data_IF_331883477312
#
_entry.id   IF_331883477312
#
_cell.length_a   1.000
_cell.length_b   1.000
_cell.length_c   1.000
_cell.angle_alpha   90.00
_cell.angle_beta   90.00
_cell.angle_gamma   90.00
#
_symmetry.space_group_name_H-M   'P 1'
#
loop_
_entity.id
_entity.type
_entity.pdbx_description
1 polymer ?
#
# COMPACT_ATOMS: atom_id res chain seq x y z
N UNK A 1 6.34 -51.12 20.98
CA UNK A 1 6.20 -50.52 19.96
C UNK A 1 4.72 -50.03 19.40
N UNK A 2 4.35 -48.53 19.31
CA UNK A 2 3.04 -48.48 18.42
C UNK A 2 2.69 -47.10 19.73
N UNK A 3 2.61 -45.81 19.32
CA UNK A 3 2.04 -44.96 19.73
C UNK A 3 3.10 -43.15 20.02
N UNK A 4 3.27 -43.00 18.87
CA UNK A 4 4.39 -41.90 18.68
C UNK A 4 3.84 -40.99 16.90
N UNK A 5 3.33 -41.52 16.54
CA UNK A 5 2.87 -40.58 15.11
C UNK A 5 1.63 -39.83 14.95
N UNK A 6 0.82 -39.59 15.77
CA UNK A 6 -0.65 -39.06 15.63
C UNK A 6 -0.81 -37.64 16.37
N UNK A 7 0.86 -37.27 16.74
CA UNK A 7 0.46 -35.62 17.54
C UNK A 7 1.39 -34.48 16.42
N UNK A 8 2.12 -35.22 15.36
CA UNK A 8 2.88 -34.28 14.24
C UNK A 8 1.90 -34.48 13.20
N UNK A 9 1.10 -35.35 12.85
CA UNK A 9 -0.05 -34.76 11.79
C UNK A 9 -0.77 -33.95 12.08
N UNK A 10 -1.56 -33.64 13.52
CA UNK A 10 -2.73 -32.73 13.98
C UNK A 10 -1.90 -31.43 14.19
N UNK A 11 -1.03 -31.35 14.42
CA UNK A 11 0.10 -29.88 14.84
C UNK A 11 0.47 -29.30 12.95
N UNK A 12 0.67 -29.69 11.85
CA UNK A 12 0.66 -29.79 10.75
C UNK A 12 -0.72 -29.20 10.40
N UNK A 13 -1.76 -29.86 10.29
CA UNK A 13 -3.00 -29.75 9.83
C UNK A 13 -3.90 -28.59 11.23
N UNK A 14 -2.83 -27.90 11.79
CA UNK A 14 -3.61 -26.77 12.66
C UNK A 14 -3.02 -25.53 12.39
N UNK A 15 -1.60 -25.68 11.69
CA UNK A 15 -1.05 -24.48 11.20
C UNK A 15 -1.24 -24.24 9.99
N UNK A 16 -2.41 -24.84 9.14
CA UNK A 16 -2.65 -24.53 7.81
C UNK A 16 -3.88 -23.34 7.89
N UNK A 17 -4.69 -23.65 9.15
CA UNK A 17 -5.86 -22.81 9.44
C UNK A 17 -6.08 -21.18 10.31
N UNK A 18 -4.21 -21.23 10.21
CA UNK A 18 -3.55 -19.79 10.81
C UNK A 18 -2.57 -19.01 10.25
N UNK A 19 -2.39 -19.50 9.32
CA UNK A 19 -1.43 -18.94 7.97
C UNK A 19 -2.28 -17.66 7.13
N UNK A 20 -1.51 -16.41 6.89
CA UNK A 20 -2.26 -15.77 5.69
C UNK A 20 -1.50 -15.67 4.50
N UNK A 21 -2.24 -16.09 3.28
CA UNK A 21 -1.78 -16.14 2.07
C UNK A 21 -1.58 -14.39 1.59
N UNK A 22 -0.20 -14.42 0.92
CA UNK A 22 -0.20 -13.32 0.73
C UNK A 22 0.70 -13.41 -1.65
N UNK A 23 -0.15 -12.66 -1.82
CA UNK A 23 0.96 -12.48 -3.47
C UNK A 23 1.36 -10.87 -3.64
N UNK A 24 1.52 -10.94 -4.72
CA UNK A 24 2.19 -9.48 -5.37
C UNK A 24 1.83 -9.64 -7.18
N UNK A 25 0.75 -9.14 -7.94
CA UNK A 25 1.03 -9.54 -9.02
C UNK A 25 0.98 -8.20 -10.17
N UNK A 26 2.03 -8.08 -10.98
CA UNK A 26 2.11 -7.25 -12.22
C UNK A 26 0.60 -7.55 -13.09
N UNK A 27 0.02 -7.15 -13.19
CA UNK A 27 -1.13 -7.44 -14.40
C UNK A 27 -0.91 -6.49 -15.21
N UNK A 28 -0.85 -7.00 -16.52
CA UNK A 28 -0.13 -5.89 -17.50
C UNK A 28 -1.12 -5.13 -17.75
N UNK A 29 -0.69 -3.71 -17.63
CA UNK A 29 -1.87 -2.72 -18.14
C UNK A 29 -3.75 -2.92 -17.61
N UNK A 30 -3.37 -3.27 -16.64
CA UNK A 30 -5.30 -3.64 -15.75
C UNK A 30 -5.37 -2.14 -16.25
N UNK A 31 -6.51 -2.40 -16.52
CA UNK A 31 -7.74 -1.30 -16.62
C UNK A 31 -9.46 -1.49 -17.49
N UNK A 32 -10.17 -0.56 -18.17
CA UNK A 32 -11.63 -0.73 -18.75
C UNK A 32 -11.02 -2.05 -20.01
N UNK A 33 -10.24 -2.03 -20.46
CA UNK A 33 -9.89 -2.86 -21.88
C UNK A 33 -9.95 -4.43 -21.48
N UNK A 34 -8.93 -4.60 -20.77
CA UNK A 34 -8.97 -5.77 -19.80
C UNK A 34 -10.18 -6.43 -19.32
N UNK A 35 -10.98 -5.53 -18.09
CA UNK A 35 -12.08 -5.75 -17.29
C UNK A 35 -13.15 -6.02 -18.34
N UNK A 36 -13.24 -5.43 -19.55
CA UNK A 36 -14.19 -5.57 -20.54
C UNK A 36 -14.27 -6.63 -21.20
N UNK A 37 -13.09 -7.97 -20.78
CA UNK A 37 -13.31 -9.43 -21.07
C UNK A 37 -13.87 -10.05 -20.16
N UNK A 38 -14.58 -10.70 -20.06
CA UNK A 38 -15.33 -11.72 -18.95
C UNK A 38 -14.06 -12.91 -18.76
N UNK A 39 -13.42 -13.90 -20.04
CA UNK A 39 -13.23 -14.53 -19.36
C UNK A 39 -11.70 -14.48 -19.22
N UNK A 40 -11.14 -13.24 -19.39
CA UNK A 40 -9.69 -12.82 -18.65
C UNK A 40 -9.82 -11.64 -16.90
N UNK A 41 -11.62 -11.56 -17.01
CA UNK A 41 -11.66 -11.38 -15.46
C UNK A 41 -12.03 -12.73 -14.56
N UNK A 42 -12.51 -13.66 -14.84
CA UNK A 42 -13.20 -15.24 -14.35
C UNK A 42 -11.45 -15.34 -14.06
N UNK A 43 -10.60 -15.65 -14.94
CA UNK A 43 -9.06 -16.19 -14.75
C UNK A 43 -8.17 -14.96 -13.56
N UNK A 44 -8.39 -14.01 -13.58
CA UNK A 44 -7.89 -12.80 -12.72
C UNK A 44 -8.50 -13.30 -11.47
N UNK A 45 -10.20 -13.39 -11.51
CA UNK A 45 -10.70 -13.56 -10.17
C UNK A 45 -10.38 -15.08 -9.74
N UNK A 46 -9.76 -15.76 -10.73
CA UNK A 46 -9.29 -17.62 -9.77
C UNK A 46 -7.91 -17.23 -9.52
N UNK A 47 -7.44 -16.06 -9.59
CA UNK A 47 -6.03 -15.97 -9.52
C UNK A 47 -6.18 -14.82 -7.53
N UNK A 48 -7.00 -14.06 -8.06
CA UNK A 48 -7.44 -13.37 -6.73
C UNK A 48 -7.87 -14.16 -5.41
N UNK A 49 -8.48 -15.07 -5.48
CA UNK A 49 -9.04 -16.17 -4.33
C UNK A 49 -8.30 -17.32 -3.97
N UNK A 50 -6.61 -17.23 -4.43
CA UNK A 50 -5.52 -18.18 -3.67
C UNK A 50 -5.93 -17.50 -2.71
N UNK A 51 -5.64 -16.00 -2.58
CA UNK A 51 -4.43 -14.97 -1.54
C UNK A 51 -5.79 -14.14 -0.74
N UNK A 52 -5.32 -14.58 1.06
CA UNK A 52 -6.03 -13.42 1.90
C UNK A 52 -5.79 -11.82 1.50
N UNK A 53 -4.31 -12.27 0.63
CA UNK A 53 -3.97 -10.28 0.53
C UNK A 53 -3.38 -10.46 -0.77
N UNK A 54 -3.87 -9.66 -2.32
CA UNK A 54 -3.08 -9.47 -3.09
C UNK A 54 -2.67 -8.32 -3.55
N UNK A 55 -1.22 -7.65 -3.90
CA UNK A 55 -1.06 -6.29 -4.23
C UNK A 55 -1.62 -6.55 -5.88
N UNK A 56 -1.61 -6.32 -6.50
CA UNK A 56 -2.23 -5.78 -7.99
C UNK A 56 -1.49 -4.13 -8.62
N UNK A 57 -0.78 -4.61 -9.38
CA UNK A 57 -0.08 -3.18 -9.52
C UNK A 57 -0.23 -3.29 -11.26
N UNK A 58 0.56 -2.30 -11.65
CA UNK A 58 0.21 -1.40 -12.97
C UNK A 58 -1.88 -1.42 -13.51
N UNK A 59 -2.42 -0.95 -12.56
CA UNK A 59 -3.35 -0.17 -12.38
C UNK A 59 -3.79 0.83 -13.18
N UNK A 60 -4.35 0.74 -14.12
CA UNK A 60 -4.17 1.97 -15.30
C UNK A 60 -6.20 2.12 -15.18
N UNK A 61 -6.22 3.00 -14.42
CA UNK A 61 -7.72 2.82 -14.13
C UNK A 61 -8.06 4.04 -12.98
N UNK A 62 -8.10 5.27 -13.81
CA UNK A 62 -8.25 6.51 -13.48
C UNK A 62 -9.87 6.79 -12.09
N UNK A 63 -10.67 6.21 -12.89
CA UNK A 63 -12.14 6.58 -12.18
C UNK A 63 -12.18 5.16 -11.14
N UNK A 64 -11.32 4.50 -11.40
CA UNK A 64 -12.08 2.64 -10.56
C UNK A 64 -12.82 1.86 -10.81
N UNK A 65 -13.24 2.34 -12.37
CA UNK A 65 -14.19 1.76 -13.04
C UNK A 65 -14.20 0.18 -13.12
N UNK A 66 -12.75 0.10 -13.75
CA UNK A 66 -11.95 -1.77 -13.99
C UNK A 66 -11.97 -2.14 -12.70
N UNK A 67 -11.51 -1.47 -11.64
CA UNK A 67 -11.45 -1.38 -9.95
C UNK A 67 -12.88 -2.66 -9.80
N UNK A 68 -14.05 -1.54 -9.79
CA UNK A 68 -15.45 -2.08 -9.39
C UNK A 68 -15.44 -3.35 -10.38
N UNK A 69 -15.27 -3.50 -11.57
CA UNK A 69 -16.21 -4.58 -12.20
C UNK A 69 -15.12 -5.60 -11.48
N UNK A 70 -13.92 -5.90 -11.40
CA UNK A 70 -13.00 -6.73 -10.53
C UNK A 70 -13.63 -7.18 -9.55
N UNK A 71 -13.98 -6.26 -8.63
CA UNK A 71 -14.49 -6.09 -7.11
C UNK A 71 -16.40 -7.02 -7.65
N UNK A 72 -16.53 -6.65 -8.15
CA UNK A 72 -17.93 -7.14 -8.56
C UNK A 72 -17.96 -9.21 -9.10
N UNK A 73 -16.91 -9.40 -9.65
CA UNK A 73 -16.41 -10.74 -10.44
C UNK A 73 -15.94 -11.74 -9.33
N UNK A 74 -15.01 -10.85 -8.23
CA UNK A 74 -14.70 -11.22 -7.01
C UNK A 74 -15.44 -11.57 -6.21
N UNK A 75 -16.40 -10.93 -5.94
CA UNK A 75 -17.19 -11.08 -4.86
C UNK A 75 -18.99 -12.14 -5.26
N UNK A 76 -18.69 -12.40 -6.07
CA UNK A 76 -19.68 -13.56 -6.67
C UNK A 76 -18.76 -15.03 -6.22
N UNK A 77 -17.76 -14.99 -6.21
CA UNK A 77 -17.30 -15.97 -5.68
C UNK A 77 -17.01 -16.54 -3.79
N UNK A 78 -16.32 -17.11 -3.34
CA UNK A 78 -15.81 -17.58 -2.18
C UNK A 78 -15.42 -17.11 -1.30
N UNK A 79 -16.16 -15.98 -0.29
CA UNK A 79 -15.23 -15.27 0.37
C UNK A 79 -15.58 -13.42 0.41
N UNK A 80 -15.99 -12.86 1.21
CA UNK A 80 -15.70 -11.36 1.00
C UNK A 80 -14.56 -10.81 0.62
N UNK A 81 -14.98 -9.74 -0.22
CA UNK A 81 -13.20 -9.47 -0.58
C UNK A 81 -13.47 -7.84 -0.22
N UNK A 82 -12.65 -6.95 0.17
CA UNK A 82 -12.47 -5.45 0.13
C UNK A 82 -10.95 -5.50 -0.42
N UNK A 83 -11.05 -4.07 -0.72
CA UNK A 83 -9.74 -3.20 -1.38
C UNK A 83 -9.44 -2.16 -0.74
N UNK A 84 -8.04 -1.59 -1.07
CA UNK A 84 -7.77 -0.14 -0.88
C UNK A 84 -6.78 0.27 -1.94
N UNK A 85 -7.02 1.38 -2.91
CA UNK A 85 -6.00 1.56 -3.60
C UNK A 85 -5.50 2.86 -3.02
N UNK A 86 -4.45 3.37 -3.59
CA UNK A 86 -3.45 3.98 -3.86
C UNK A 86 -3.88 5.77 -4.88
N UNK A 87 -3.38 6.63 -4.67
CA UNK A 87 -3.98 7.81 -5.84
C UNK A 87 -3.03 6.99 -6.94
N UNK A 88 -3.34 7.98 -7.98
CA UNK A 88 -2.47 7.55 -9.24
C UNK A 88 -0.99 8.22 -9.36
N UNK A 89 0.13 7.50 -9.32
CA UNK A 89 1.62 7.32 -9.29
C UNK A 89 1.94 7.56 -10.62
N UNK A 90 3.21 8.12 -10.95
CA UNK A 90 4.10 7.74 -12.09
C UNK A 90 4.33 9.64 -12.52
N UNK A 91 5.88 9.83 -12.75
CA UNK A 91 6.50 10.91 -13.22
C UNK A 91 5.82 11.72 -14.30
N UNK A 92 5.20 11.10 -15.07
CA UNK A 92 4.73 11.28 -16.89
C UNK A 92 3.30 11.48 -16.40
N UNK A 93 2.57 11.77 -17.61
CA UNK A 93 0.58 11.45 -17.74
C UNK A 93 0.46 10.00 -18.23
N UNK A 94 1.44 9.03 -17.79
CA UNK A 94 1.43 7.94 -17.44
C UNK A 94 1.52 7.29 -16.11
N UNK A 95 0.20 7.06 -15.65
CA UNK A 95 -0.10 6.92 -14.57
C UNK A 95 -0.29 5.57 -14.11
N UNK A 96 0.14 4.92 -13.15
CA UNK A 96 -0.51 3.82 -12.50
C UNK A 96 -1.20 3.57 -10.97
N UNK A 97 -1.91 2.67 -10.50
CA UNK A 97 -1.99 2.46 -8.78
C UNK A 97 -1.57 1.56 -8.43
N UNK A 98 -1.14 1.11 -7.02
CA UNK A 98 -1.16 -0.20 -6.93
C UNK A 98 -2.70 -0.23 -6.09
N UNK A 99 -2.86 -1.44 -6.07
CA UNK A 99 -4.11 -2.17 -5.35
C UNK A 99 -4.00 -3.29 -5.13
N UNK A 100 -4.43 -3.09 -3.42
CA UNK A 100 -4.73 -4.36 -2.11
C UNK A 100 -6.23 -5.15 -2.18
N UNK A 101 -6.09 -5.97 -2.97
CA UNK A 101 -7.15 -6.91 -2.35
C UNK A 101 -7.16 -7.81 -1.16
N UNK A 102 -8.08 -7.95 -0.40
CA UNK A 102 -8.27 -8.71 0.57
C UNK A 102 -9.72 -9.62 1.18
N UNK A 103 -9.61 -10.24 2.16
CA UNK A 103 -10.25 -11.36 2.45
C UNK A 103 -10.84 -10.00 3.87
N UNK A 104 -12.42 -9.99 4.05
CA UNK A 104 -12.36 -9.29 4.99
C UNK A 104 -12.75 -10.03 6.40
N UNK A 105 -12.58 -11.38 6.11
CA UNK A 105 -12.76 -12.44 7.17
C UNK A 105 -11.59 -12.89 7.81
N UNK A 106 -10.50 -12.26 6.94
CA UNK A 106 -8.91 -12.97 7.42
C UNK A 106 -8.15 -11.78 8.25
N UNK A 107 -8.06 -10.43 7.56
CA UNK A 107 -7.55 -9.64 8.09
C UNK A 107 -8.21 -7.90 7.61
N UNK A 108 -7.55 -6.94 8.04
CA UNK A 108 -8.64 -5.30 8.00
C UNK A 108 -7.37 -4.15 8.00
N UNK A 109 -7.66 -3.21 7.31
CA UNK A 109 -6.57 -1.88 7.04
C UNK A 109 -6.03 -1.29 8.43
N UNK A 110 -5.68 -0.75 8.61
CA UNK A 110 -5.44 -0.41 10.17
C UNK A 110 -5.24 1.24 9.87
N UNK A 111 -4.17 1.35 8.35
CA UNK A 111 -3.83 2.44 8.31
C UNK A 111 -3.15 2.62 7.23
N UNK A 112 -2.82 3.50 6.35
CA UNK A 112 -1.90 3.38 5.36
C UNK A 112 -1.52 5.19 4.98
N UNK A 113 -0.21 5.57 3.88
CA UNK A 113 0.15 6.25 3.79
C UNK A 113 0.76 6.33 2.18
N UNK A 114 1.06 7.16 1.42
CA UNK A 114 1.93 6.97 0.22
C UNK A 114 3.11 7.67 0.68
N UNK A 115 4.39 7.59 0.86
CA UNK A 115 5.67 7.44 0.74
C UNK A 115 6.37 8.78 0.13
N UNK A 116 6.68 9.85 0.59
CA UNK A 116 7.39 10.65 -0.27
C UNK A 116 8.51 11.19 0.36
N UNK A 117 9.18 11.58 -0.76
CA UNK A 117 10.76 11.14 -0.72
C UNK A 117 11.11 12.55 -1.45
N UNK A 118 10.27 13.81 -1.52
CA UNK A 118 10.75 14.33 -1.94
C UNK A 118 9.90 15.47 -3.19
N UNK A 119 10.11 16.53 -3.45
CA UNK A 119 9.89 17.49 -4.86
C UNK A 119 9.65 16.80 -6.13
N UNK A 120 8.36 16.02 -6.90
CA UNK A 120 8.40 16.22 -8.34
C UNK A 120 9.32 17.31 -8.95
N UNK A 121 8.61 18.33 -9.12
CA UNK A 121 9.38 19.39 -9.52
C UNK A 121 10.76 19.81 -8.98
N UNK A 122 11.59 19.87 -8.39
CA UNK A 122 12.93 20.07 -8.27
C UNK A 122 13.67 19.23 -8.26
N UNK A 123 13.70 17.93 -8.50
CA UNK A 123 14.04 16.60 -8.95
C UNK A 123 14.73 15.76 -8.03
N UNK A 124 14.41 16.03 -6.74
CA UNK A 124 14.43 15.34 -5.35
C UNK A 124 14.15 13.92 -5.59
N UNK A 125 12.57 13.81 -6.44
CA UNK A 125 12.32 12.28 -6.23
C UNK A 125 13.14 11.03 -6.86
N UNK A 126 13.06 10.01 -5.95
CA UNK A 126 14.03 8.76 -6.34
C UNK A 126 12.94 8.23 -7.25
N UNK A 127 11.54 8.04 -6.67
CA UNK A 127 10.43 7.14 -7.35
C UNK A 127 9.47 7.60 -8.44
N UNK A 128 9.75 6.28 -9.74
CA UNK A 128 8.65 7.13 -10.07
C UNK A 128 7.11 6.56 -9.97
N UNK A 129 7.03 6.01 -9.03
CA UNK A 129 5.65 5.42 -8.15
C UNK A 129 6.03 5.14 -6.78
N UNK A 130 5.42 6.36 -6.03
CA UNK A 130 5.74 6.53 -4.93
C UNK A 130 5.17 5.13 -3.75
N UNK A 131 6.09 4.17 -2.85
CA UNK A 131 5.57 3.20 -2.08
C UNK A 131 4.06 3.69 -1.48
N UNK A 132 2.70 2.91 -1.83
CA UNK A 132 1.74 2.85 -1.09
C UNK A 132 1.95 2.35 0.11
N UNK A 133 2.43 2.55 1.44
CA UNK A 133 2.38 1.97 1.95
C UNK A 133 1.07 1.54 3.39
N UNK A 134 1.14 0.35 3.49
CA UNK A 134 -0.24 -0.40 4.18
C UNK A 134 0.01 -1.22 5.34
N UNK A 135 -0.62 -0.61 6.54
CA UNK A 135 -0.43 -1.72 7.37
C UNK A 135 -1.87 -2.46 7.57
N UNK A 136 -2.22 -3.61 7.70
CA UNK A 136 -2.95 -4.81 8.07
C UNK A 136 -2.94 -5.33 9.66
N UNK A 137 -4.35 -5.43 10.11
CA UNK A 137 -4.00 -6.06 11.11
C UNK A 137 -4.64 -7.72 10.60
N UNK A 138 -4.11 -8.90 11.24
CA UNK A 138 -4.51 -10.01 11.06
C UNK A 138 -5.44 -10.31 12.29
N UNK A 139 -6.70 -11.11 11.55
CA UNK A 139 -8.16 -11.44 12.63
C UNK A 139 -7.58 -12.52 13.17
N UNK A 140 -6.61 -13.00 12.59
CA UNK A 140 -6.84 -14.82 12.94
C UNK A 140 -5.22 -15.30 13.77
N UNK A 141 -4.52 -14.45 13.16
CA UNK A 141 -2.62 -14.31 14.15
C UNK A 141 -2.43 -13.52 15.55
N UNK A 142 -3.68 -12.63 15.38
CA UNK A 142 -2.91 -11.18 16.18
C UNK A 142 -2.00 -10.75 15.42
N UNK A 143 -1.69 -9.31 15.92
CA UNK A 143 -0.68 -8.41 15.51
C UNK A 143 -1.14 -7.62 13.97
N UNK A 144 -0.08 -6.93 13.47
CA UNK A 144 -0.17 -5.82 12.97
C UNK A 144 1.25 -5.78 11.93
N UNK A 145 0.85 -6.21 10.59
CA UNK A 145 2.09 -6.05 9.68
C UNK A 145 2.00 -5.02 8.84
N UNK A 146 3.32 -4.53 8.10
CA UNK A 146 3.66 -3.69 7.24
C UNK A 146 3.87 -4.13 5.81
N UNK A 147 2.72 -4.01 4.36
CA UNK A 147 3.21 -4.06 3.41
C UNK A 147 3.46 -2.59 2.21
N UNK A 148 4.92 -2.89 2.15
CA UNK A 148 5.53 -1.62 1.37
C UNK A 148 5.67 -2.42 -0.50
N UNK A 149 4.01 -1.91 -1.24
CA UNK A 149 4.11 -2.48 -2.65
C UNK A 149 5.40 -1.04 -3.45
N UNK A 150 5.85 -1.99 -4.50
CA UNK A 150 6.91 -1.41 -5.10
C UNK A 150 6.83 -2.26 -6.84
N UNK A 151 6.37 -1.03 -7.86
CA UNK A 151 6.55 -1.07 -9.28
C UNK A 151 7.53 -0.32 -9.83
N UNK A 152 8.61 -0.40 -9.75
CA UNK A 152 9.97 0.19 -9.95
C UNK A 152 9.85 0.49 -11.44
N UNK A 153 10.97 1.82 -12.16
CA UNK A 153 10.87 2.23 -13.25
C UNK A 153 12.04 1.33 -14.16
N UNK A 154 11.84 0.52 -15.04
CA UNK A 154 12.99 -0.32 -15.48
C UNK A 154 14.72 0.72 -15.32
N UNK A 155 14.47 1.50 -16.22
CA UNK A 155 15.63 2.65 -16.12
C UNK A 155 15.90 2.58 -14.74
N UNK A 156 15.19 2.90 -13.22
CA UNK A 156 15.89 3.32 -12.11
C UNK A 156 15.45 2.49 -11.38
N UNK A 157 15.78 0.95 -11.48
CA UNK A 157 15.82 -0.45 -10.77
C UNK A 157 16.40 -0.07 -9.54
N UNK A 158 17.75 0.37 -10.08
CA UNK A 158 18.77 0.03 -9.00
C UNK A 158 18.80 1.20 -7.75
N UNK A 159 18.47 2.47 -8.55
CA UNK A 159 17.74 3.65 -7.55
C UNK A 159 16.97 3.47 -6.73
N UNK A 160 15.61 3.07 -6.88
CA UNK A 160 14.33 3.07 -6.49
C UNK A 160 14.70 1.68 -5.63
N UNK A 161 14.90 0.20 -5.86
CA UNK A 161 14.94 -0.54 -4.74
C UNK A 161 16.31 -0.07 -3.75
N UNK A 162 16.58 0.79 -3.80
CA UNK A 162 18.28 1.24 -2.95
C UNK A 162 17.31 2.00 -1.97
N UNK A 163 16.55 2.83 -2.67
CA UNK A 163 15.93 3.71 -1.67
C UNK A 163 14.71 3.04 -1.14
N UNK A 164 14.30 1.66 -1.17
CA UNK A 164 13.24 1.16 -0.30
C UNK A 164 13.86 0.82 0.93
N UNK A 165 15.02 0.94 1.03
CA UNK A 165 16.02 0.81 2.16
C UNK A 165 15.39 1.75 3.56
N UNK A 166 15.21 3.28 2.81
CA UNK A 166 14.81 4.38 3.51
C UNK A 166 13.58 4.52 3.65
N UNK A 167 12.55 3.56 3.16
CA UNK A 167 10.97 3.40 3.08
C UNK A 167 11.10 2.23 4.30
N UNK A 168 11.42 1.90 4.87
CA UNK A 168 11.51 0.89 5.60
C UNK A 168 11.92 1.38 7.06
N UNK A 169 13.00 2.46 6.88
CA UNK A 169 13.37 3.59 8.01
C UNK A 169 12.01 4.46 8.52
N UNK A 170 11.59 4.50 7.60
CA UNK A 170 10.50 5.72 7.51
C UNK A 170 9.20 5.17 8.61
N UNK A 171 8.89 3.54 8.20
CA UNK A 171 8.16 3.17 8.40
C UNK A 171 8.35 2.47 9.82
N UNK A 172 9.57 2.32 10.21
CA UNK A 172 10.18 1.97 11.77
C UNK A 172 10.23 3.42 12.33
N UNK A 173 10.51 4.57 11.79
CA UNK A 173 10.37 5.27 12.61
C UNK A 173 8.85 6.35 12.83
N UNK A 174 7.92 6.21 12.07
CA UNK A 174 6.41 6.80 11.80
C UNK A 174 5.96 5.42 12.62
N UNK A 175 5.82 4.04 12.74
CA UNK A 175 4.98 2.97 13.47
C UNK A 175 5.32 2.49 14.36
N UNK A 176 6.94 2.58 14.13
CA UNK A 176 7.10 1.50 15.46
C UNK A 176 7.41 -0.02 15.53
N UNK A 177 7.32 -0.37 14.00
CA UNK A 177 7.54 -1.34 13.58
C UNK A 177 8.41 -2.29 13.04
N UNK A 178 8.83 -3.34 12.82
CA UNK A 178 9.69 -4.03 12.01
C UNK A 178 8.86 -5.09 11.85
N UNK A 179 7.90 -5.68 11.64
CA UNK A 179 7.14 -6.33 11.11
C UNK A 179 6.50 -5.72 9.30
N UNK A 180 7.81 -6.08 8.66
CA UNK A 180 7.44 -5.40 7.41
C UNK A 180 7.94 -6.07 6.31
N UNK A 181 6.83 -6.31 5.29
CA UNK A 181 6.73 -7.15 3.58
C UNK A 181 6.95 -6.05 2.87
N UNK A 182 8.29 -5.92 2.06
CA UNK A 182 8.17 -5.37 0.64
C UNK A 182 8.10 -6.43 -0.49
N UNK A 183 6.83 -5.98 -1.18
CA UNK A 183 6.56 -6.47 -2.87
C UNK A 183 6.33 -6.53 -3.79
N UNK A 184 6.58 -7.06 -5.08
CA UNK A 184 6.16 -6.49 -6.29
C UNK A 184 7.13 -6.43 -7.59
N UNK A 185 6.62 -5.56 -8.53
CA UNK A 185 8.07 -5.83 -9.55
C UNK A 185 8.81 -4.83 -9.13
N UNK A 186 10.16 -5.50 -9.04
CA UNK A 186 11.45 -4.08 -8.65
C UNK A 186 12.30 -4.54 -9.85
N UNK A 187 11.65 -5.16 -10.97
CA UNK A 187 12.46 -5.02 -12.06
C UNK A 187 14.11 -5.49 -11.94
N UNK A 188 13.73 -6.37 -10.96
CA UNK A 188 15.62 -7.04 -10.11
C UNK A 188 16.10 -7.85 -11.37
N UNK A 189 17.48 -8.13 -11.69
CA UNK A 189 17.93 -9.56 -12.58
C UNK A 189 17.90 -8.84 -14.21
N UNK A 190 18.58 -10.07 -14.56
CA UNK A 190 18.87 -9.41 -16.12
C UNK A 190 19.67 -8.57 -16.65
N UNK A 191 19.04 -7.63 -17.52
CA UNK A 191 19.40 -6.38 -18.05
C UNK A 191 19.48 -5.25 -17.11
N UNK A 192 18.58 -5.25 -16.13
CA UNK A 192 18.26 -4.03 -15.43
C UNK A 192 18.85 -4.07 -14.26
N UNK A 193 19.12 -5.19 -13.35
CA UNK A 193 20.19 -5.15 -12.30
C UNK A 193 21.30 -6.58 -12.29
N UNK A 194 22.15 -5.91 -12.68
CA UNK A 194 23.41 -7.21 -13.13
C UNK A 194 24.66 -7.45 -12.02
N UNK A 195 24.98 -7.78 -12.13
CA UNK A 195 26.52 -9.11 -10.36
C UNK A 195 26.77 -7.91 -9.73
N UNK A 196 27.16 -6.48 -10.56
CA UNK A 196 27.91 -5.58 -9.60
C UNK A 196 27.14 -4.92 -9.00
N UNK A 197 25.89 -4.33 -9.43
CA UNK A 197 24.77 -3.60 -9.57
C UNK A 197 24.16 -4.18 -7.58
N UNK A 198 24.37 -5.29 -7.69
CA UNK A 198 23.42 -5.50 -6.38
C UNK A 198 24.37 -5.57 -5.07
N UNK A 199 25.79 -5.25 -5.11
CA UNK A 199 26.57 -4.43 -4.30
C UNK A 199 26.29 -3.36 -3.55
N UNK A 200 25.54 -2.53 -4.45
CA UNK A 200 25.38 -1.00 -4.76
C UNK A 200 24.16 -0.73 -3.66
N UNK A 201 22.94 -1.89 -3.70
CA UNK A 201 21.82 -2.00 -2.94
C UNK A 201 21.77 -2.41 -1.58
N UNK A 202 21.41 -0.78 -0.75
CA UNK A 202 21.50 -1.38 0.76
C UNK A 202 20.73 -2.57 0.89
N UNK A 203 19.38 -2.33 0.29
CA UNK A 203 18.05 -3.22 0.82
C UNK A 203 18.65 -4.85 0.35
N UNK A 204 19.62 -5.40 -0.40
CA UNK A 204 19.97 -6.39 -0.80
C UNK A 204 21.42 -6.91 0.36
N UNK A 205 22.48 -5.68 -0.07
CA UNK A 205 23.52 -5.77 0.71
C UNK A 205 23.46 -6.16 2.38
N UNK A 206 22.71 -5.54 3.15
CA UNK A 206 22.00 -5.92 4.50
C UNK A 206 21.43 -6.69 4.84
N UNK A 207 21.91 -7.49 5.41
CA UNK A 207 21.42 -9.07 6.24
C UNK A 207 20.37 -8.90 7.32
N UNK A 208 19.95 -8.10 7.59
CA UNK A 208 18.73 -7.94 8.23
C UNK A 208 17.55 -8.06 7.12
N UNK A 209 17.86 -8.04 6.03
CA UNK A 209 16.83 -8.00 5.11
C UNK A 209 16.75 -9.56 4.01
N UNK A 210 16.03 -10.11 4.14
CA UNK A 210 15.83 -11.60 3.28
C UNK A 210 15.33 -11.40 2.09
N UNK A 211 15.65 -11.55 1.35
CA UNK A 211 15.03 -11.44 -0.32
C UNK A 211 14.36 -13.29 -0.29
N UNK A 212 13.06 -12.95 -0.44
CA UNK A 212 12.16 -14.50 -0.23
C UNK A 212 12.11 -15.19 -1.44
N UNK A 213 11.91 -14.31 -2.73
CA UNK A 213 12.18 -15.32 -4.49
C UNK A 213 13.91 -14.56 -4.42
N UNK A 214 14.57 -15.94 -5.06
CA UNK A 214 15.85 -15.65 -5.00
C UNK A 214 16.09 -15.34 -6.71
N UNK A 215 17.01 -15.02 -7.44
CA UNK A 215 18.29 -14.59 -8.21
C UNK A 215 17.79 -15.91 -9.50
N UNK A 216 17.51 -16.64 -9.53
CA UNK A 216 17.49 -17.23 -10.23
C UNK A 216 15.69 -18.04 -10.96
N UNK A 217 14.90 -17.47 -9.81
CA UNK A 217 13.60 -18.02 -10.24
C UNK A 217 12.91 -17.21 -11.27
N UNK A 218 12.61 -17.39 -12.70
CA UNK A 218 11.50 -16.96 -13.65
C UNK A 218 10.51 -16.25 -12.79
N UNK A 219 10.35 -14.95 -13.18
CA UNK A 219 8.67 -14.39 -13.03
C UNK A 219 7.84 -14.12 -13.93
N UNK A 220 8.54 -14.27 -15.16
CA UNK A 220 8.17 -13.95 -16.47
C UNK A 220 6.96 -14.68 -17.32
N UNK A 221 6.01 -14.29 -17.70
CA UNK A 221 5.07 -15.62 -18.53
C UNK A 221 6.18 -15.22 -20.16
N UNK A 222 6.40 -13.82 -20.28
CA UNK A 222 7.25 -14.03 -21.65
C UNK A 222 8.24 -14.76 -22.17
N UNK A 223 9.21 -14.71 -22.84
CA UNK A 223 10.33 -15.61 -23.71
C UNK A 223 11.44 -15.52 -22.29
N UNK A 224 11.38 -14.28 -21.80
CA UNK A 224 12.82 -14.18 -20.72
C UNK A 224 12.47 -14.95 -19.76
N UNK A 225 13.48 -15.65 -18.95
CA UNK A 225 13.73 -15.87 -17.74
C UNK A 225 14.67 -14.62 -16.88
N UNK A 226 13.55 -14.00 -16.00
CA UNK A 226 14.04 -12.99 -15.24
C UNK A 226 13.52 -13.16 -13.80
N UNK A 227 13.92 -12.63 -12.87
CA UNK A 227 13.41 -12.41 -11.44
C UNK A 227 13.16 -10.91 -11.03
N UNK A 228 12.29 -10.53 -12.26
CA UNK A 228 11.99 -9.19 -11.70
C UNK A 228 11.03 -9.10 -10.26
N UNK A 229 10.24 -9.76 -10.28
CA UNK A 229 8.84 -10.01 -8.96
C UNK A 229 9.70 -10.17 -7.68
N UNK A 230 9.29 -9.47 -7.02
CA UNK A 230 10.03 -9.99 -5.52
C UNK A 230 9.48 -9.98 -4.27
N UNK A 231 9.75 -10.67 -2.95
CA UNK A 231 9.44 -10.36 -1.85
C UNK A 231 10.71 -10.55 -1.29
N UNK A 232 10.52 -9.53 -0.37
CA UNK A 232 11.50 -9.01 0.75
C UNK A 232 11.25 -8.70 2.16
N UNK A 233 11.70 -9.38 3.00
CA UNK A 233 10.93 -9.01 4.62
C UNK A 233 12.42 -8.65 5.21
N UNK A 234 11.66 -7.95 6.23
CA UNK A 234 12.36 -7.92 7.27
C UNK A 234 12.98 -8.57 8.67
N UNK A 235 13.97 -8.77 9.55
CA UNK A 235 14.38 -9.69 10.07
C UNK A 235 12.94 -10.00 11.20
N UNK A 236 12.48 -9.29 11.78
CA UNK A 236 11.11 -9.67 12.49
C UNK A 236 10.18 -9.98 11.79
N UNK A 237 10.14 -9.48 10.37
CA UNK A 237 8.83 -10.25 9.44
C UNK A 237 9.51 -12.02 9.25
N UNK A 238 10.56 -11.63 9.30
CA UNK A 238 11.03 -13.31 8.84
C UNK A 238 10.59 -13.93 9.75
N UNK A 239 10.37 -14.00 11.12
CA UNK A 239 10.15 -14.67 12.06
C UNK A 239 8.65 -15.28 11.98
N UNK A 240 8.03 -14.51 10.75
CA UNK A 240 6.44 -14.74 10.72
C UNK A 240 6.39 -15.62 9.03
N UNK A 241 7.24 -15.68 8.82
CA UNK A 241 7.66 -16.45 6.64
C UNK A 241 7.74 -17.77 7.33
N UNK A 242 6.61 -18.51 6.77
CA UNK A 242 6.27 -19.43 6.80
C UNK A 242 7.88 -20.71 5.61
N UNK A 243 8.85 -21.18 6.74
CA UNK A 243 9.56 -21.08 5.82
C UNK A 243 9.27 -22.07 3.79
N UNK A 244 9.78 -22.22 3.48
CA UNK A 244 9.46 -22.25 1.73
C UNK A 244 8.45 -22.11 1.12
N UNK A 245 7.39 -21.44 1.84
CA UNK A 245 6.52 -20.94 1.29
C UNK A 245 6.28 -20.15 -0.06
N UNK A 246 7.39 -19.29 -0.02
CA UNK A 246 7.46 -18.39 -1.03
C UNK A 246 8.22 -18.83 -2.22
N UNK A 247 7.32 -18.67 -3.34
CA UNK A 247 7.42 -19.19 -4.68
C UNK A 247 6.67 -17.64 -5.61
N UNK A 248 6.86 -18.68 -6.86
CA UNK A 248 6.44 -17.72 -8.47
C UNK A 248 4.93 -19.07 -8.42
N UNK A 249 3.79 -18.59 -8.82
CA UNK A 249 2.39 -18.82 -8.85
C UNK A 249 2.70 -18.87 -10.66
N UNK A 250 3.03 -20.30 -11.06
CA UNK A 250 2.57 -20.45 -12.67
C UNK A 250 0.97 -20.88 -13.08
N UNK A 251 0.22 -19.67 -12.94
CA UNK A 251 -1.09 -19.92 -13.45
C UNK A 251 -1.47 -20.43 -14.91
N UNK A 252 -0.37 -20.15 -16.10
CA UNK A 252 -0.88 -21.06 -17.45
C UNK A 252 -0.73 -22.72 -16.83
N UNK A 253 0.58 -23.07 -16.00
CA UNK A 253 0.42 -24.46 -16.02
C UNK A 253 -0.81 -24.89 -15.00
N UNK A 254 -0.84 -24.13 -14.22
CA UNK A 254 -2.13 -24.49 -13.10
C UNK A 254 -3.88 -24.44 -13.55
N UNK A 255 -3.91 -23.56 -13.99
CA UNK A 255 -5.10 -23.36 -14.92
C UNK A 255 -5.33 -24.14 -15.88
N UNK A 256 -4.18 -24.47 -16.78
CA UNK A 256 -4.01 -25.27 -18.09
C UNK A 256 -4.29 -24.49 -19.11
N UNK A 257 -3.68 -22.92 -19.23
CA UNK A 257 -4.04 -21.94 -19.92
C UNK A 257 -3.01 -21.84 -21.28
N UNK A 258 -3.17 -21.93 -22.52
CA UNK A 258 -2.73 -21.39 -23.48
C UNK A 258 -1.77 -20.22 -23.36
N UNK A 259 0.12 -20.43 -23.57
CA UNK A 259 0.69 -19.08 -23.20
C UNK A 259 -0.14 -17.83 -23.97
N UNK A 260 -0.95 -17.46 -25.11
CA UNK A 260 -1.67 -16.48 -25.66
C UNK A 260 -2.78 -15.99 -24.21
N UNK A 261 -3.25 -16.96 -23.77
CA UNK A 261 -4.26 -16.50 -22.94
C UNK A 261 -3.73 -16.07 -21.68
N UNK A 262 -2.69 -16.37 -21.13
CA UNK A 262 -1.75 -16.69 -19.91
C UNK A 262 -0.96 -15.20 -20.80
N UNK A 263 -0.53 -14.70 -21.73
CA UNK A 263 0.29 -13.28 -21.93
C UNK A 263 -1.03 -12.75 -21.87
N UNK A 264 -2.34 -12.68 -21.88
CA UNK A 264 -3.53 -11.49 -22.56
C UNK A 264 -3.84 -11.18 -21.01
N UNK A 265 -3.62 -12.00 -20.09
CA UNK A 265 -3.47 -11.61 -18.59
C UNK A 265 -2.77 -11.04 -18.10
N UNK A 266 -1.36 -11.48 -18.19
CA UNK A 266 -0.17 -10.59 -17.77
C UNK A 266 1.04 -11.42 -18.60
N UNK A 267 2.26 -10.58 -18.57
CA UNK A 267 3.60 -11.16 -19.00
C UNK A 267 4.44 -11.46 -17.73
N UNK A 268 3.96 -11.12 -16.69
CA UNK A 268 4.26 -11.63 -14.94
C UNK A 268 3.58 -12.87 -14.53
N UNK A 269 4.19 -13.37 -13.63
CA UNK A 269 3.82 -14.75 -12.69
C UNK A 269 3.27 -13.73 -11.45
N UNK A 270 2.52 -13.97 -10.60
CA UNK A 270 2.86 -13.73 -9.17
C UNK A 270 3.41 -14.05 -8.67
N UNK A 271 4.25 -13.43 -7.55
CA UNK A 271 5.07 -13.91 -6.36
C UNK A 271 4.47 -14.22 -5.46
N UNK A 272 4.19 -14.99 -4.42
CA UNK A 272 3.26 -15.91 -3.23
C UNK A 272 4.45 -16.01 -2.12
N UNK A 273 3.51 -15.99 -0.86
CA UNK A 273 4.22 -16.25 0.34
C UNK A 273 3.25 -16.39 1.11
N UNK A 274 3.09 -17.16 2.37
CA UNK A 274 2.54 -17.50 3.64
C UNK A 274 3.03 -17.04 4.90
N UNK A 275 2.32 -16.27 5.51
CA UNK A 275 2.72 -16.25 7.12
C UNK A 275 2.13 -16.89 7.82
N UNK A 276 2.88 -17.56 9.23
CA UNK A 276 2.55 -17.85 9.97
C UNK A 276 1.25 -16.51 11.21
N UNK A 277 0.58 -17.43 11.41
CA UNK A 277 -0.14 -16.76 12.78
C UNK A 277 1.42 -16.02 13.74
N UNK A 278 1.72 -14.91 14.21
CA UNK A 278 2.44 -14.19 14.65
C UNK A 278 1.79 -15.07 16.26
N UNK A 279 3.74 -15.01 17.51
CA UNK A 279 3.32 -15.10 18.32
C UNK A 279 1.79 -14.65 19.07
N UNK A 280 0.92 -15.05 19.76
CA UNK A 280 -0.10 -13.90 20.15
C UNK A 280 0.73 -12.85 20.86
N UNK A 281 0.43 -11.48 20.57
CA UNK A 281 0.73 -10.39 21.15
C UNK A 281 0.48 -10.71 22.75
N UNK A 282 1.79 -10.95 23.45
CA UNK A 282 1.50 -10.62 24.92
C UNK A 282 0.53 -9.51 25.43
N UNK A 283 0.45 -10.33 26.40
CA UNK A 283 -1.60 -9.59 27.13
C UNK A 283 -1.53 -7.81 26.90
N UNK A 284 -2.23 -7.30 26.12
CA UNK A 284 -1.87 -6.03 25.95
C UNK A 284 -1.18 -5.03 26.87
N UNK A 285 -0.64 -4.55 26.52
CA UNK A 285 1.06 -3.54 27.34
C UNK A 285 0.12 -2.13 27.99
N UNK A 286 -0.98 -3.17 29.20
CA UNK A 286 -1.96 -1.41 29.51
C UNK A 286 -3.46 -1.75 29.44
N UNK A 287 -3.78 -1.52 30.44
CA UNK A 287 -4.96 -1.48 30.57
C UNK A 287 -5.79 -0.32 29.39
N UNK A 288 -6.63 -0.39 28.67
CA UNK A 288 -7.40 0.68 28.00
C UNK A 288 -6.97 2.66 28.87
N UNK A 289 -6.45 2.93 27.78
CA UNK A 289 -6.44 4.39 28.45
C UNK A 289 -7.24 4.93 28.96
N UNK A 290 -7.73 4.63 30.12
CA UNK A 290 -8.53 5.49 31.36
C UNK A 290 -10.60 4.84 30.70
N UNK A 291 -11.05 5.13 31.68
CA UNK A 291 -12.75 5.13 31.04
C UNK A 291 -12.74 6.09 29.84
N UNK A 292 -13.79 6.51 29.15
CA UNK A 292 -14.05 8.14 27.77
C UNK A 292 -14.23 8.61 28.90
N UNK A 293 -13.65 9.70 29.04
CA UNK A 293 -13.51 11.18 29.72
C UNK A 293 -15.07 11.46 30.19
N UNK A 294 -15.86 11.35 30.87
CA UNK A 294 -17.04 11.92 31.42
C UNK A 294 -18.43 11.38 30.52
N UNK A 295 -19.37 11.30 31.11
CA UNK A 295 -20.84 10.85 30.72
C UNK A 295 -21.02 12.28 29.27
N UNK A 296 -21.55 12.14 28.54
CA UNK A 296 -22.45 12.93 27.43
C UNK A 296 -22.66 13.89 28.53
N UNK A 297 -22.52 15.34 28.31
CA UNK A 297 -23.65 16.25 28.91
C UNK A 297 -24.77 16.63 28.95
N UNK A 298 -26.09 15.74 29.69
CA UNK A 298 -26.97 16.64 29.61
C UNK A 298 -28.28 15.73 29.16
N UNK A 299 -29.57 15.36 29.15
CA UNK A 299 -30.51 14.47 28.52
C UNK A 299 -31.09 15.45 27.35
N UNK A 300 -31.20 15.07 26.23
CA UNK A 300 -31.90 15.27 25.31
C UNK A 300 -33.10 16.44 25.48
N UNK A 301 -33.42 17.27 25.24
CA UNK A 301 -34.28 18.57 25.45
C UNK A 301 -35.32 18.09 24.77
N UNK A 302 -36.61 17.44 25.39
CA UNK A 302 -37.77 17.53 25.29
C UNK A 302 -38.46 16.45 23.87
N UNK A 303 -39.32 15.93 24.08
CA UNK A 303 -39.78 15.87 22.96
C UNK A 303 -40.19 16.18 21.79
N UNK A 304 -40.10 15.64 20.20
CA UNK A 304 -40.72 16.30 19.39
C UNK A 304 -42.41 17.28 18.80
N UNK A 305 -42.56 18.44 18.92
CA UNK A 305 -43.69 18.67 19.18
C UNK A 305 -44.67 18.40 17.45
N UNK A 306 -45.03 18.01 17.72
CA UNK A 306 -46.66 17.63 16.92
C UNK A 306 -46.35 17.08 15.63
N UNK A 307 -47.16 16.32 14.81
CA UNK A 307 -47.28 15.78 13.34
C UNK A 307 -47.47 17.00 12.34
N UNK A 308 -46.22 16.75 11.19
CA UNK A 308 -46.35 17.86 9.92
C UNK A 308 -47.82 17.93 9.16
N UNK A 309 -48.56 19.53 9.10
CA UNK A 309 -49.43 19.48 8.76
C UNK A 309 -49.14 20.01 7.39
N UNK A 310 -49.74 19.23 6.52
CA UNK A 310 -50.17 19.59 4.87
C UNK A 310 -48.97 19.39 3.89
N UNK A 311 -49.09 18.87 2.73
CA UNK A 311 -48.23 18.76 1.14
C UNK A 311 -48.21 20.25 1.17
N UNK A 312 -47.18 20.28 -0.02
CA UNK A 312 -46.29 21.83 -0.28
C UNK A 312 -47.08 21.66 -1.84
N UNK A 313 -47.99 23.28 -1.62
CA UNK A 313 -48.15 23.78 -2.70
C UNK A 313 -47.29 25.02 -3.20
N UNK A 314 -46.77 24.05 -4.80
CA UNK A 314 -46.39 25.49 -5.39
C UNK A 314 -44.66 25.16 -5.72
N UNK A 315 -44.46 25.46 -7.07
CA UNK A 315 -42.89 25.78 -7.55
C UNK A 315 -42.16 26.84 -7.39
N UNK A 316 -41.20 27.37 -6.98
CA UNK A 316 -40.33 28.73 -6.52
C UNK A 316 -40.38 29.08 -7.87
N UNK A 317 -40.87 30.73 -8.31
CA UNK A 317 -40.94 31.43 -9.15
C UNK A 317 -39.55 32.48 -8.77
N UNK A 318 -38.68 32.99 -9.53
CA UNK A 318 -37.37 33.53 -9.36
C UNK A 318 -36.58 33.83 -8.58
N UNK A 319 -35.10 33.74 -9.46
CA UNK A 319 -34.14 34.25 -8.66
C UNK A 319 -33.76 35.39 -7.69
N UNK A 320 -32.95 35.03 -6.63
CA UNK A 320 -32.71 36.11 -5.25
C UNK A 320 -32.41 37.16 -5.71
N UNK A 321 -33.17 38.05 -5.70
CA UNK A 321 -32.47 39.76 -5.47
C UNK A 321 -32.22 40.12 -4.17
N UNK A 322 -31.40 40.37 -3.82
CA UNK A 322 -30.77 41.20 -2.73
C UNK A 322 -29.43 40.76 -1.95
N UNK A 323 -28.32 41.60 -1.68
CA UNK A 323 -27.30 41.41 -1.08
C UNK A 323 -27.16 40.97 0.23
N UNK A 324 -26.98 40.25 1.05
CA UNK A 324 -26.89 39.90 2.62
C UNK A 324 -26.58 41.02 3.55
N UNK A 325 -28.02 41.05 4.17
CA UNK A 325 -27.96 42.02 5.28
C UNK A 325 -27.54 41.65 6.60
N UNK A 326 -26.45 42.15 7.19
CA UNK A 326 -26.18 41.71 8.70
C UNK A 326 -24.43 41.13 8.54
N UNK A 327 -24.05 42.35 9.58
CA UNK A 327 -22.64 41.40 10.34
C UNK A 327 -22.43 40.26 11.16
N UNK A 328 -21.77 39.77 10.97
CA UNK A 328 -21.44 38.46 12.05
C UNK A 328 -21.76 38.97 13.70
N UNK A 329 -22.31 38.53 14.63
CA UNK A 329 -22.86 38.26 16.12
C UNK A 329 -21.49 37.75 16.42
N UNK A 330 -20.86 38.88 16.83
CA UNK A 330 -19.68 38.33 18.16
C UNK A 330 -18.37 37.53 18.39
N UNK A 331 -17.69 38.32 19.72
CA UNK A 331 -15.86 38.35 19.38
C UNK A 331 -15.59 37.11 19.49
N UNK A 332 -14.38 36.31 18.72
CA UNK A 332 -13.55 34.67 19.19
C UNK A 332 -13.48 35.03 20.59
N UNK A 333 -13.76 34.10 21.39
CA UNK A 333 -13.57 33.70 22.69
C UNK A 333 -12.09 32.86 22.51
N UNK A 334 -11.23 33.75 23.60
CA UNK A 334 -9.97 33.52 24.24
C UNK A 334 -8.84 34.45 23.62
N UNK A 335 -7.34 34.84 24.32
CA UNK A 335 -6.52 35.58 24.31
C UNK A 335 -5.60 34.21 23.65
N UNK A 336 -4.79 34.25 22.86
CA UNK A 336 -3.68 33.28 22.28
C UNK A 336 -3.12 32.92 23.44
N UNK A 337 -2.34 32.29 23.74
CA UNK A 337 -1.22 31.65 24.63
C UNK A 337 0.13 32.44 24.74
N UNK A 338 0.61 33.21 25.52
CA UNK A 338 2.01 33.63 25.20
C UNK A 338 2.92 34.34 24.60
N UNK A 339 4.00 35.03 25.02
CA UNK A 339 4.97 35.89 23.86
C UNK A 339 5.65 34.75 23.77
N UNK A 340 6.19 35.03 22.62
CA UNK A 340 7.70 34.13 21.93
C UNK A 340 8.81 35.01 22.53
N UNK A 341 9.67 33.41 23.16
CA UNK A 341 10.84 33.67 23.97
C UNK A 341 11.76 34.20 23.09
N UNK A 342 12.00 35.74 23.12
CA UNK A 342 13.59 35.81 23.04
C UNK A 342 13.75 37.00 21.67
N UNK A 343 14.87 38.20 21.99
CA UNK A 343 15.11 38.86 20.64
C UNK A 343 16.04 38.30 19.94
N UNK A 344 15.67 38.75 18.38
CA UNK A 344 17.02 38.35 17.47
C UNK A 344 18.14 38.46 18.06
N UNK A 345 19.16 37.77 17.89
CA UNK A 345 20.45 38.35 18.04
C UNK A 345 20.87 39.01 16.83
N UNK A 346 21.33 40.23 16.94
CA UNK A 346 22.32 41.35 16.38
C UNK A 346 22.14 41.97 15.32
N UNK A 347 22.36 43.07 14.82
CA UNK A 347 22.57 44.16 13.98
C UNK A 347 23.53 43.17 12.62
N UNK A 348 23.17 42.97 11.19
CA UNK A 348 24.20 42.54 9.98
C UNK A 348 25.58 43.24 10.30
N UNK A 349 26.90 42.55 10.46
CA UNK A 349 28.22 43.64 10.32
C UNK A 349 28.47 43.77 8.81
N UNK A 350 28.35 45.12 8.31
CA UNK A 350 28.98 45.55 7.21
C UNK A 350 28.51 46.22 6.19
N UNK A 351 28.87 47.13 5.19
CA UNK A 351 28.40 47.81 3.97
C UNK A 351 29.04 47.45 3.19
N UNK A 352 28.26 46.86 2.03
CA UNK A 352 28.84 46.45 0.61
C UNK A 352 29.92 47.46 0.33
N UNK A 353 31.45 46.60 -0.11
CA UNK A 353 32.51 47.49 -0.97
C UNK A 353 31.95 47.28 -2.49
N UNK A 354 32.33 48.76 -2.93
CA UNK A 354 32.32 48.81 -4.15
C UNK A 354 31.43 48.57 -4.95
N UNK A 355 31.50 49.42 -6.41
CA UNK A 355 30.68 49.75 -7.81
C UNK A 355 31.58 48.24 -8.54
N UNK A 356 31.11 48.00 -9.11
CA UNK A 356 31.35 47.22 -11.02
C UNK A 356 32.51 48.01 -11.65
N UNK A 357 34.01 47.39 -11.36
CA UNK A 357 34.82 47.27 -12.52
C UNK A 357 34.30 46.93 -14.14
N UNK A 358 34.19 47.88 -15.11
CA UNK A 358 34.45 48.09 -16.40
C UNK A 358 34.10 47.08 -17.40
N UNK A 359 33.82 47.34 -18.35
CA UNK A 359 33.21 46.31 -18.91
C UNK A 359 34.77 45.77 -20.18
N UNK A 360 34.90 44.45 -20.58
CA UNK A 360 35.77 44.21 -21.40
C UNK A 360 35.55 44.41 -23.13
N UNK A 361 36.93 45.00 -23.44
CA UNK A 361 36.72 45.58 -24.93
C UNK A 361 35.91 44.40 -26.51
N UNK A 362 36.19 45.44 -27.23
CA UNK A 362 35.37 44.78 -28.42
C UNK A 362 35.89 43.37 -29.32
#
# INVERSE_FOLDING_TARGET
MRALFTGGLLWALLQIGTSLFLGAFNIKSFGDKKASNSTLMDIISTIVHRYDILLIQEVRDSDLSATKLLMDHVNQGPGQYSYIVSEPLGRSTYKERYLFLYREDTVSVVKNYTYDDGCEPCGTDIFNREPFVVMFSSRNSGGSFVLIPQHTSPDWAIKEVDALYDVVNDVRTRWHTDDILLLGDFNTGCSYVTGKDWETIRLFTDKSFQWLISNDVDTTVSQSNCPYDRIVATADMLKRVVLGSAAVYNYMVDLHLSHSLTLAVSDHYPVEVRLTAGPPSGPPSGPPSGPPSGPPSGPPSGPPSGPPSGPPSGPPSGPPSGPPSGPPSGPPSGPPSGPPSGPPSGPPSGPPSGPPSGPPSA
#
